data_IF_403928405300
#
_entry.id   IF_403928405300
#
_cell.length_a   1.000
_cell.length_b   1.000
_cell.length_c   1.000
_cell.angle_alpha   90.00
_cell.angle_beta   90.00
_cell.angle_gamma   90.00
#
_symmetry.space_group_name_H-M   'P 1'
#
loop_
_entity.id
_entity.type
_entity.pdbx_description
1 polymer ?
#
# COMPACT_ATOMS: atom_id res chain seq x y z
N UNK A 1 -24.02 -2.94 -10.27
CA UNK A 1 -24.04 -1.45 -10.39
C UNK A 1 -22.09 -1.64 -10.45
N UNK A 2 -21.26 -0.86 -11.54
CA UNK A 2 -20.01 -1.10 -11.93
C UNK A 2 -18.92 -1.21 -10.92
N UNK A 3 -18.74 -2.02 -10.00
CA UNK A 3 -17.46 -1.36 -9.21
C UNK A 3 -16.21 -2.63 -9.98
N UNK A 4 -16.47 -3.48 -10.71
CA UNK A 4 -15.54 -4.13 -11.44
C UNK A 4 -14.42 -3.40 -12.05
N UNK A 5 -14.37 -3.00 -12.70
CA UNK A 5 -13.57 -1.94 -13.51
C UNK A 5 -12.01 -1.46 -12.82
N UNK A 6 -11.97 -1.38 -11.89
CA UNK A 6 -10.54 -0.59 -10.94
C UNK A 6 -9.73 -1.55 -11.25
N UNK A 7 -10.16 -3.14 -10.29
CA UNK A 7 -9.05 -4.01 -10.09
C UNK A 7 -8.77 -4.63 -11.70
N UNK A 8 -9.01 -4.51 -12.81
CA UNK A 8 -8.69 -4.39 -13.97
C UNK A 8 -7.41 -4.06 -14.48
N UNK A 9 -8.09 -2.16 -14.03
CA UNK A 9 -7.13 -1.33 -14.87
C UNK A 9 -5.78 -1.76 -13.69
N UNK A 10 -6.39 -1.61 -12.89
CA UNK A 10 -5.15 -1.65 -11.68
C UNK A 10 -4.18 -3.09 -11.97
N UNK A 11 -4.60 -4.14 -12.08
CA UNK A 11 -4.49 -5.20 -12.44
C UNK A 11 -3.57 -5.59 -14.01
N UNK A 12 -3.88 -4.95 -14.47
CA UNK A 12 -3.34 -4.74 -15.60
C UNK A 12 -2.23 -3.80 -15.79
N UNK A 13 -1.92 -2.73 -14.50
CA UNK A 13 -0.79 -1.48 -14.54
C UNK A 13 0.48 -2.91 -13.72
N UNK A 14 -0.05 -3.31 -12.73
CA UNK A 14 0.85 -4.11 -12.11
C UNK A 14 1.26 -5.13 -12.91
N UNK A 15 0.46 -6.01 -14.32
CA UNK A 15 1.06 -6.79 -15.24
C UNK A 15 2.11 -6.30 -16.08
N UNK A 16 2.20 -4.88 -16.11
CA UNK A 16 3.02 -4.88 -17.46
C UNK A 16 4.20 -3.50 -16.51
N UNK A 17 4.14 -3.43 -15.39
CA UNK A 17 5.16 -3.03 -14.81
C UNK A 17 5.86 -3.75 -13.94
N UNK A 18 5.17 -5.28 -13.63
CA UNK A 18 6.24 -6.18 -13.03
C UNK A 18 6.56 -6.87 -14.37
N UNK A 19 6.86 -6.54 -15.28
CA UNK A 19 8.10 -7.38 -16.24
C UNK A 19 9.21 -7.91 -15.44
N UNK A 20 9.02 -9.19 -15.13
CA UNK A 20 10.12 -9.62 -14.80
C UNK A 20 11.17 -9.83 -15.55
N UNK A 21 12.26 -8.77 -15.04
CA UNK A 21 13.33 -8.62 -15.66
C UNK A 21 13.48 -9.24 -14.09
N UNK A 22 14.04 -10.45 -14.71
CA UNK A 22 15.04 -11.30 -13.83
C UNK A 22 16.03 -10.37 -13.36
N UNK A 23 16.66 -9.50 -12.29
CA UNK A 23 17.52 -9.17 -11.83
C UNK A 23 18.39 -10.55 -11.78
N UNK A 24 19.35 -10.34 -12.98
CA UNK A 24 20.26 -11.25 -12.84
C UNK A 24 21.14 -10.92 -11.61
N UNK A 25 21.04 -11.81 -10.76
CA UNK A 25 22.19 -11.40 -9.44
C UNK A 25 23.24 -10.75 -9.87
N UNK A 26 23.06 -9.39 -9.52
CA UNK A 26 24.55 -8.65 -9.88
C UNK A 26 25.07 -9.17 -8.64
N UNK A 27 25.80 -10.22 -8.86
CA UNK A 27 27.49 -10.40 -7.57
C UNK A 27 27.32 -9.62 -6.88
N UNK A 28 26.87 -10.09 -5.15
CA UNK A 28 26.78 -9.80 -4.16
C UNK A 28 28.10 -8.80 -4.43
N UNK A 29 27.63 -7.03 -4.25
CA UNK A 29 28.75 -6.32 -3.75
C UNK A 29 28.81 -6.63 -2.19
N UNK A 30 29.83 -7.06 -2.10
CA UNK A 30 29.63 -7.11 -0.15
C UNK A 30 29.56 -6.17 0.68
N UNK A 31 28.79 -6.56 1.62
CA UNK A 31 28.18 -5.19 2.23
C UNK A 31 28.76 -5.13 3.52
N UNK A 32 29.11 -4.29 2.92
CA UNK A 32 30.14 -3.55 4.02
C UNK A 32 29.51 -2.72 5.12
N UNK A 33 29.24 -3.09 6.20
CA UNK A 33 28.61 -2.93 7.82
C UNK A 33 29.31 -1.72 8.22
N UNK A 34 28.30 -1.11 9.14
CA UNK A 34 28.82 -0.13 9.78
C UNK A 34 30.23 -0.37 10.77
N UNK A 35 31.23 0.10 10.24
CA UNK A 35 32.37 -0.21 11.13
C UNK A 35 33.30 -1.49 11.08
N UNK A 36 33.88 -1.81 12.16
CA UNK A 36 34.65 -3.57 12.16
C UNK A 36 33.83 -4.46 12.87
N UNK A 37 33.32 -5.11 12.08
CA UNK A 37 32.60 -6.67 12.84
C UNK A 37 33.11 -7.36 14.03
N UNK A 38 33.00 -7.63 14.79
CA UNK A 38 32.79 -8.60 15.89
C UNK A 38 33.70 -9.72 15.49
N UNK A 39 34.99 -10.37 16.25
CA UNK A 39 35.41 -11.11 16.00
C UNK A 39 35.11 -12.30 15.02
N UNK A 40 33.70 -12.80 15.38
CA UNK A 40 32.70 -13.38 14.93
C UNK A 40 32.45 -13.14 13.89
N UNK A 41 32.65 -12.19 13.12
CA UNK A 41 31.92 -11.25 11.81
C UNK A 41 30.77 -10.89 11.92
N UNK A 42 30.05 -11.04 12.98
CA UNK A 42 28.37 -10.19 13.43
C UNK A 42 28.72 -8.88 14.37
N UNK A 43 27.66 -8.22 14.05
CA UNK A 43 27.29 -6.48 14.68
C UNK A 43 27.13 -6.48 15.92
N UNK A 44 27.06 -5.62 17.01
CA UNK A 44 26.72 -5.90 18.12
C UNK A 44 25.23 -4.84 17.79
N UNK A 45 24.08 -4.89 17.90
CA UNK A 45 22.64 -4.68 18.05
C UNK A 45 22.69 -2.95 18.31
N UNK A 46 23.53 -2.45 19.27
CA UNK A 46 23.64 -1.12 19.13
C UNK A 46 24.31 -0.35 18.12
N UNK A 47 25.17 -0.96 17.38
CA UNK A 47 26.04 -0.73 16.30
C UNK A 47 24.91 -0.28 14.52
N UNK A 48 24.07 -1.63 14.77
CA UNK A 48 23.05 -2.07 14.02
C UNK A 48 21.86 -0.77 14.12
N UNK A 49 21.38 -0.63 15.24
CA UNK A 49 20.71 0.56 15.71
C UNK A 49 21.17 1.48 15.04
N UNK A 50 22.53 1.95 15.45
CA UNK A 50 22.90 3.54 15.30
C UNK A 50 23.13 3.41 13.82
N UNK A 51 23.67 2.72 12.76
CA UNK A 51 23.42 2.92 11.09
C UNK A 51 21.85 3.18 10.67
N UNK A 52 20.94 2.05 11.32
CA UNK A 52 19.70 2.31 10.82
C UNK A 52 18.80 3.76 11.11
N UNK A 53 19.51 4.25 12.47
CA UNK A 53 18.89 5.86 12.90
C UNK A 53 19.75 6.33 11.97
N UNK A 54 21.29 7.08 12.12
CA UNK A 54 22.17 7.70 11.40
C UNK A 54 22.04 7.82 10.24
N UNK A 55 21.39 7.53 9.35
CA UNK A 55 21.00 7.39 7.98
C UNK A 55 20.15 8.16 7.46
N UNK A 56 19.37 8.82 8.69
CA UNK A 56 18.21 9.69 8.54
C UNK A 56 18.35 10.97 8.61
N UNK A 57 19.25 11.50 7.46
CA UNK A 57 20.08 12.93 7.29
C UNK A 57 18.86 13.79 7.76
N UNK A 58 18.68 14.62 8.73
CA UNK A 58 17.73 15.72 8.33
C UNK A 58 18.06 16.35 7.19
N UNK A 59 17.19 16.20 6.04
CA UNK A 59 16.69 17.33 5.17
C UNK A 59 16.32 18.76 6.15
N UNK A 60 16.88 19.74 5.80
CA UNK A 60 16.47 20.56 5.93
C UNK A 60 15.30 21.53 5.02
N UNK A 61 14.12 20.55 5.27
CA UNK A 61 12.98 21.35 5.00
C UNK A 61 12.29 22.62 6.18
N UNK A 62 11.86 23.69 5.35
CA UNK A 62 10.82 24.41 6.45
C UNK A 62 9.60 23.54 6.89
N UNK A 63 9.77 24.17 8.02
CA UNK A 63 8.27 23.82 9.15
C UNK A 63 7.21 23.40 8.44
N UNK A 64 6.85 22.89 7.75
CA UNK A 64 5.71 22.36 7.63
C UNK A 64 5.06 20.91 8.18
N UNK A 65 4.49 21.05 9.49
CA UNK A 65 3.84 20.19 9.80
C UNK A 65 3.39 19.16 9.02
N UNK A 66 3.91 17.64 8.45
CA UNK A 66 3.97 16.90 7.44
C UNK A 66 2.86 16.12 8.02
N UNK A 67 1.14 16.03 7.79
CA UNK A 67 0.11 14.98 8.40
C UNK A 67 0.66 13.44 8.03
N UNK A 68 -0.07 12.93 8.62
CA UNK A 68 0.12 11.63 8.46
C UNK A 68 -0.39 10.98 7.34
N UNK A 69 -1.03 11.85 6.30
CA UNK A 69 -1.31 11.34 5.03
C UNK A 69 -0.16 11.63 4.19
N UNK A 70 0.82 12.70 4.64
CA UNK A 70 1.88 13.08 3.37
C UNK A 70 3.00 12.29 3.62
N UNK A 71 3.24 11.72 4.98
CA UNK A 71 4.05 10.29 5.32
C UNK A 71 3.68 8.98 4.41
N UNK A 72 2.13 9.03 4.09
CA UNK A 72 1.63 7.99 3.62
C UNK A 72 1.56 7.74 1.96
N UNK A 73 0.90 8.75 1.91
CA UNK A 73 1.73 9.29 0.14
C UNK A 73 2.53 9.10 -0.88
N UNK A 74 3.63 9.67 -0.17
CA UNK A 74 4.66 9.45 -0.85
C UNK A 74 5.45 7.98 -1.14
N UNK A 75 5.06 7.16 -0.32
CA UNK A 75 5.20 5.87 -0.82
C UNK A 75 4.15 5.56 -1.80
N UNK A 76 3.51 5.99 -1.76
CA UNK A 76 2.02 5.18 -2.98
C UNK A 76 2.89 5.77 -3.90
N UNK A 77 3.56 7.18 -3.95
CA UNK A 77 3.05 7.90 -5.46
C UNK A 77 4.82 7.24 -5.92
N UNK A 78 6.03 7.03 -5.10
CA UNK A 78 7.25 7.07 -5.43
C UNK A 78 6.64 5.66 -6.28
N UNK A 79 5.67 4.45 -5.99
CA UNK A 79 5.77 3.07 -6.58
C UNK A 79 4.50 3.49 -7.71
N UNK A 80 4.30 4.47 -7.98
CA UNK A 80 3.17 4.87 -8.81
C UNK A 80 3.99 6.13 -10.33
N UNK A 81 4.40 4.86 -11.05
CA UNK A 81 5.19 5.80 -12.16
C UNK A 81 5.22 7.11 -13.21
N UNK A 82 5.59 7.71 -13.72
CA UNK A 82 5.56 8.42 -14.30
C UNK A 82 4.15 8.71 -15.70
N UNK A 83 3.88 9.70 -16.41
CA UNK A 83 2.79 9.23 -17.44
C UNK A 83 2.54 8.57 -18.62
N UNK A 84 1.82 7.46 -18.33
CA UNK A 84 2.00 6.80 -19.46
C UNK A 84 0.10 6.92 -20.57
N UNK A 85 0.61 6.67 -21.72
CA UNK A 85 -0.67 6.66 -22.86
C UNK A 85 -0.55 5.49 -23.74
N UNK A 86 -1.40 4.42 -23.18
CA UNK A 86 -1.06 3.42 -24.42
C UNK A 86 -2.73 3.08 -24.61
N UNK A 87 -2.61 3.26 -26.28
CA UNK A 87 -3.88 3.42 -27.01
C UNK A 87 -4.40 1.81 -26.44
N UNK A 88 -4.30 1.65 -26.78
CA UNK A 88 -4.55 -0.33 -26.19
C UNK A 88 -5.24 -0.42 -24.79
N UNK A 89 -5.02 0.37 -23.84
CA UNK A 89 -5.16 0.73 -21.98
C UNK A 89 -7.06 1.18 -22.79
N UNK A 90 -7.96 0.38 -21.99
CA UNK A 90 -9.14 0.67 -21.61
C UNK A 90 -8.84 1.99 -20.87
N UNK A 91 -8.05 2.41 -20.00
CA UNK A 91 -8.35 3.24 -18.67
C UNK A 91 -7.77 4.78 -19.48
N UNK A 92 -7.05 4.38 -20.96
CA UNK A 92 -6.47 5.95 -21.21
C UNK A 92 -5.28 6.25 -20.75
N UNK A 93 -5.25 7.34 -20.78
CA UNK A 93 -3.98 7.99 -20.24
C UNK A 93 -4.07 8.21 -18.71
N UNK A 94 -2.33 7.45 -18.02
CA UNK A 94 -2.66 7.33 -16.74
C UNK A 94 -1.09 7.72 -16.44
N UNK A 95 -1.39 9.11 -15.02
CA UNK A 95 -0.28 9.53 -14.83
C UNK A 95 0.01 9.16 -13.15
N UNK A 96 0.50 9.15 -12.22
CA UNK A 96 0.51 8.64 -10.76
C UNK A 96 -0.52 7.81 -10.22
N UNK A 97 -0.88 6.93 -10.83
CA UNK A 97 -2.17 6.26 -10.46
C UNK A 97 -3.06 6.90 -11.29
N UNK A 98 -3.37 8.11 -11.32
CA UNK A 98 -4.74 8.68 -11.71
C UNK A 98 -5.12 8.66 -13.11
N UNK A 99 -6.22 7.87 -13.71
CA UNK A 99 -6.70 7.69 -15.01
C UNK A 99 -7.56 8.71 -15.87
N UNK A 100 -7.81 9.14 -16.61
CA UNK A 100 -8.24 10.09 -17.75
C UNK A 100 -9.94 9.13 -17.53
N UNK A 101 -9.85 7.96 -17.36
CA UNK A 101 -11.42 7.03 -17.74
C UNK A 101 -11.95 7.39 -16.14
N UNK A 102 -10.60 7.65 -15.26
CA UNK A 102 -11.59 7.62 -13.84
C UNK A 102 -11.99 8.96 -13.57
N UNK A 103 -11.60 10.07 -13.73
CA UNK A 103 -11.11 11.43 -13.59
C UNK A 103 -11.41 12.12 -15.07
N UNK A 104 -12.63 12.38 -15.52
CA UNK A 104 -12.89 12.62 -17.66
C UNK A 104 -12.21 14.23 -17.43
N UNK A 105 -12.48 14.91 -16.25
CA UNK A 105 -12.52 16.16 -16.37
C UNK A 105 -10.76 16.84 -16.01
N UNK A 106 -10.29 15.79 -15.46
CA UNK A 106 -8.72 16.17 -15.09
C UNK A 106 -7.75 16.03 -16.38
N UNK A 107 -6.36 17.27 -16.72
CA UNK A 107 -5.56 17.16 -17.26
C UNK A 107 -4.30 16.04 -17.09
N UNK A 108 -4.45 14.71 -17.66
CA UNK A 108 -3.92 13.79 -16.65
C UNK A 108 -2.17 14.22 -16.98
N UNK A 109 -2.39 14.62 -18.30
CA UNK A 109 -0.71 14.83 -18.64
C UNK A 109 0.08 16.34 -17.86
N UNK A 110 -1.06 17.30 -17.70
CA UNK A 110 -0.21 18.55 -16.97
C UNK A 110 -0.49 18.27 -15.47
N UNK A 111 -1.14 16.42 -15.01
CA UNK A 111 -1.49 16.40 -13.65
C UNK A 111 0.16 16.57 -13.03
N UNK A 112 0.37 17.00 -11.84
CA UNK A 112 1.41 17.48 -10.87
C UNK A 112 0.83 16.33 -9.37
N UNK A 113 2.67 16.40 -9.14
CA UNK A 113 2.44 15.66 -7.98
C UNK A 113 1.33 15.67 -6.75
N UNK A 114 1.54 17.23 -6.75
CA UNK A 114 0.26 17.85 -5.51
C UNK A 114 -0.97 17.60 -6.02
N UNK A 115 -1.40 17.81 -7.67
CA UNK A 115 -3.00 17.23 -7.85
C UNK A 115 -2.63 15.99 -7.68
N UNK A 116 -2.01 14.86 -7.52
CA UNK A 116 -2.13 14.11 -7.30
C UNK A 116 -2.73 13.30 -6.10
N UNK A 117 -1.93 14.05 -4.87
CA UNK A 117 -2.19 14.28 -3.60
C UNK A 117 -3.79 14.47 -3.24
N UNK A 118 -4.16 15.74 -4.07
CA UNK A 118 -5.53 15.89 -3.62
C UNK A 118 -6.17 15.06 -4.01
N UNK A 119 -6.45 14.44 -5.65
CA UNK A 119 -7.13 13.39 -5.76
C UNK A 119 -7.17 12.33 -4.36
N UNK A 120 -6.12 11.89 -4.08
CA UNK A 120 -5.62 10.72 -2.95
C UNK A 120 -6.61 11.38 -1.83
N UNK A 121 -6.05 12.48 -1.14
CA UNK A 121 -6.39 13.14 -0.16
C UNK A 121 -8.20 12.60 -0.29
N UNK A 122 -8.93 13.47 -0.71
CA UNK A 122 -10.26 13.44 -0.89
C UNK A 122 -10.74 12.24 -1.14
N UNK A 123 -10.15 11.36 -2.64
CA UNK A 123 -11.50 10.44 -2.88
C UNK A 123 -10.92 9.09 -2.39
N UNK A 124 -9.52 9.05 -1.64
CA UNK A 124 -9.35 7.53 -1.01
C UNK A 124 -9.15 7.98 0.67
N UNK A 125 -8.65 8.71 0.75
CA UNK A 125 -8.50 9.48 2.44
C UNK A 125 -9.32 9.77 3.36
N UNK A 126 -10.62 11.11 2.74
CA UNK A 126 -11.38 11.80 3.97
C UNK A 126 -12.31 10.49 3.22
N UNK A 127 -12.46 10.53 1.83
CA UNK A 127 -14.13 9.60 1.50
C UNK A 127 -14.13 8.10 2.52
N UNK A 128 -13.04 7.20 2.32
CA UNK A 128 -12.95 6.54 3.35
C UNK A 128 -12.50 6.26 4.52
N UNK A 129 -12.44 7.51 5.04
CA UNK A 129 -12.56 8.22 6.41
C UNK A 129 -11.57 6.98 7.51
N UNK A 130 -10.17 7.80 6.43
CA UNK A 130 -8.90 6.58 7.01
C UNK A 130 -8.30 7.32 8.56
N UNK A 131 -8.53 8.96 8.60
CA UNK A 131 -8.28 8.99 10.27
C UNK A 131 -9.22 8.65 11.10
N UNK A 132 -10.62 7.98 11.27
CA UNK A 132 -11.02 7.53 11.90
C UNK A 132 -10.43 6.04 12.33
N UNK A 133 -9.56 5.52 11.67
CA UNK A 133 -9.07 3.72 12.69
C UNK A 133 -7.69 4.48 13.57
N UNK A 134 -7.22 3.39 14.13
CA UNK A 134 -6.12 3.61 15.28
C UNK A 134 -4.83 3.63 14.15
N UNK A 135 -4.03 4.58 14.37
CA UNK A 135 -2.94 5.29 13.48
C UNK A 135 -1.83 4.08 13.01
N UNK A 136 -1.73 2.81 13.83
CA UNK A 136 -0.94 1.96 13.21
C UNK A 136 -1.74 0.95 12.12
N UNK A 137 -2.93 1.15 11.64
CA UNK A 137 -3.61 0.74 10.90
C UNK A 137 -4.18 1.65 9.43
N UNK A 138 -3.73 2.93 9.68
CA UNK A 138 -3.87 3.67 8.86
C UNK A 138 -3.50 3.84 7.33
N UNK A 139 -2.28 3.01 7.30
CA UNK A 139 -0.90 2.99 6.06
C UNK A 139 -2.03 1.73 5.45
N UNK A 140 -1.83 0.35 6.55
CA UNK A 140 -2.56 -0.84 5.08
C UNK A 140 -3.99 -0.02 5.13
N UNK A 141 -4.99 0.34 5.69
CA UNK A 141 -6.02 0.86 5.44
C UNK A 141 -6.26 1.42 4.20
N UNK A 142 -5.50 2.42 4.11
CA UNK A 142 -5.78 3.35 2.71
C UNK A 142 -5.11 2.68 1.68
N UNK A 143 -3.96 1.77 1.81
CA UNK A 143 -3.13 1.17 0.96
C UNK A 143 -4.38 0.02 0.45
N UNK A 144 -4.94 -0.73 1.21
CA UNK A 144 -5.69 -1.79 0.44
C UNK A 144 -7.35 -0.85 0.45
N UNK A 145 -7.74 0.20 0.43
CA UNK A 145 -8.93 1.10 -0.11
C UNK A 145 -8.49 1.36 -1.38
N UNK A 146 -7.33 2.02 -1.82
CA UNK A 146 -7.01 2.21 -3.26
C UNK A 146 -6.62 0.89 -3.85
N UNK A 147 -6.22 -0.25 -3.39
CA UNK A 147 -5.85 -1.23 -3.99
C UNK A 147 -7.38 -2.43 -4.51
N UNK A 148 -7.93 -2.29 -3.59
CA UNK A 148 -9.60 -3.69 -3.73
C UNK A 148 -10.50 -2.67 -3.49
N UNK A 149 -10.43 -1.56 -3.14
CA UNK A 149 -11.88 -0.54 -2.59
C UNK A 149 -12.03 -1.06 -0.64
N UNK A 150 -12.74 0.27 -0.61
CA UNK A 150 -13.40 0.54 0.90
C UNK A 150 -13.43 -0.84 1.46
N UNK A 151 -14.95 -1.09 0.31
CA UNK A 151 -15.59 -2.14 1.29
C UNK A 151 -14.74 -3.60 1.67
N UNK A 152 -13.86 -3.78 0.27
CA UNK A 152 -13.04 -5.28 1.21
C UNK A 152 -12.23 -4.83 2.13
N UNK A 153 -11.11 -3.44 1.72
CA UNK A 153 -10.40 -3.22 2.57
C UNK A 153 -10.93 -3.21 4.24
N UNK A 154 -12.33 -2.60 4.12
CA UNK A 154 -13.21 -3.09 5.49
C UNK A 154 -13.31 -4.55 6.18
N UNK A 155 -13.60 -5.16 5.29
CA UNK A 155 -13.91 -6.26 5.70
C UNK A 155 -12.88 -7.45 6.16
N UNK A 156 -11.68 -6.93 5.53
CA UNK A 156 -10.39 -8.01 6.24
C UNK A 156 -10.22 -7.36 7.15
N UNK A 157 -10.39 -5.80 7.66
CA UNK A 157 -10.08 -5.09 9.12
C UNK A 157 -10.83 -6.26 10.12
N UNK A 158 -12.40 -5.94 9.38
CA UNK A 158 -13.21 -6.49 10.58
C UNK A 158 -13.46 -7.93 10.93
N UNK A 159 -12.51 -9.11 9.81
CA UNK A 159 -11.91 -9.97 9.96
C UNK A 159 -10.87 -10.35 10.67
N UNK A 160 -9.75 -9.35 10.72
CA UNK A 160 -8.52 -9.21 11.70
C UNK A 160 -8.87 -9.09 12.64
N UNK A 161 -10.27 -8.03 12.99
CA UNK A 161 -10.45 -7.45 14.68
C UNK A 161 -11.25 -8.89 15.20
N UNK A 162 -11.79 -9.45 14.47
CA UNK A 162 -12.51 -11.00 15.06
C UNK A 162 -11.48 -11.87 15.20
N UNK A 163 -10.69 -11.87 14.25
CA UNK A 163 -9.63 -12.91 14.67
C UNK A 163 -8.94 -12.62 16.49
N UNK A 164 -9.09 -11.37 16.62
CA UNK A 164 -8.14 -11.02 17.81
C UNK A 164 -9.69 -10.98 19.27
N UNK A 165 -10.91 -10.54 18.75
CA UNK A 165 -11.33 -9.85 19.95
C UNK A 165 -12.18 -11.37 20.28
N UNK A 166 -12.64 -11.55 21.45
CA UNK A 166 -13.77 -12.53 22.27
C UNK A 166 -15.20 -12.30 21.58
N UNK A 167 -15.42 -11.00 21.42
CA UNK A 167 -16.65 -10.30 21.17
C UNK A 167 -16.55 -10.25 19.37
N UNK A 168 -17.44 -11.09 18.39
CA UNK A 168 -17.57 -10.55 17.54
C UNK A 168 -18.56 -9.69 16.35
N UNK A 169 -18.02 -8.88 15.68
CA UNK A 169 -18.81 -8.28 14.92
C UNK A 169 -19.48 -8.78 13.19
N UNK A 170 -20.23 -8.15 12.78
CA UNK A 170 -20.27 -8.19 11.38
C UNK A 170 -19.76 -8.10 10.86
N UNK A 171 -19.42 -9.09 9.47
CA UNK A 171 -18.01 -8.46 8.36
C UNK A 171 -19.15 -8.19 6.89
N UNK A 172 -19.58 -7.17 7.41
CA UNK A 172 -20.42 -6.26 6.36
C UNK A 172 -19.89 -5.45 5.21
N UNK A 173 -18.66 -4.89 5.70
CA UNK A 173 -17.73 -3.41 4.86
C UNK A 173 -17.92 -2.79 5.44
N UNK A 174 -18.65 -2.26 6.39
CA UNK A 174 -19.26 -0.87 6.91
C UNK A 174 -17.84 -0.38 8.33
N UNK A 175 -17.72 0.93 7.83
CA UNK A 175 -16.76 1.48 9.23
C UNK A 175 -17.56 2.42 10.09
N UNK A 176 -18.28 1.58 10.85
CA UNK A 176 -19.10 2.09 11.53
C UNK A 176 -18.39 2.14 12.81
N UNK A 177 -19.47 2.64 13.96
CA UNK A 177 -18.49 3.16 15.79
C UNK A 177 -18.49 1.84 15.43
N UNK A 178 -19.11 0.33 15.43
CA UNK A 178 -19.25 -0.52 16.16
C UNK A 178 -17.65 -1.57 15.94
N UNK A 179 -17.48 -1.72 14.18
CA UNK A 179 -16.03 -1.80 13.69
C UNK A 179 -15.05 -0.78 13.94
N UNK A 180 -15.08 0.40 14.27
CA UNK A 180 -13.97 1.27 14.51
C UNK A 180 -13.53 0.83 16.42
N UNK A 181 -14.40 1.01 16.92
CA UNK A 181 -13.78 0.36 18.60
C UNK A 181 -13.49 -1.65 18.19
N UNK A 182 -13.67 -2.42 17.35
CA UNK A 182 -13.51 -3.30 17.31
C UNK A 182 -12.00 -3.65 16.77
N UNK A 183 -11.66 -2.25 16.38
CA UNK A 183 -9.74 -2.27 15.65
C UNK A 183 -8.87 -1.64 16.31
N UNK A 184 -9.81 -0.79 17.80
CA UNK A 184 -8.88 -0.97 18.85
C UNK A 184 -7.90 -1.91 19.60
N UNK A 185 -6.76 -1.66 19.17
CA UNK A 185 -5.24 -2.64 19.95
C UNK A 185 -5.16 -3.72 18.73
N UNK A 186 -5.79 -3.73 17.77
CA UNK A 186 -5.81 -4.48 16.56
C UNK A 186 -4.04 -4.35 16.13
N UNK A 187 -3.59 -5.63 16.10
CA UNK A 187 -2.05 -5.95 15.44
C UNK A 187 -1.96 -5.41 13.90
N UNK A 188 -0.86 -4.62 13.51
CA UNK A 188 -0.71 -4.55 11.77
C UNK A 188 -0.38 -5.66 10.90
N UNK A 189 0.19 -6.77 11.97
CA UNK A 189 0.79 -8.33 11.70
C UNK A 189 -0.05 -8.84 11.43
N UNK A 190 -1.49 -8.54 12.09
CA UNK A 190 -3.00 -9.34 11.95
C UNK A 190 -3.43 -8.65 10.68
N UNK A 191 -3.57 -7.89 10.56
CA UNK A 191 -4.30 -7.29 9.19
C UNK A 191 -3.40 -7.81 8.38
N UNK A 192 -1.74 -7.53 7.93
CA UNK A 192 -1.53 -8.37 6.92
C UNK A 192 -1.37 -9.60 6.94
N UNK A 193 -1.64 -10.73 7.74
CA UNK A 193 -2.29 -12.10 7.86
C UNK A 193 -3.51 -11.99 7.02
N UNK A 194 -4.46 -11.56 7.14
CA UNK A 194 -5.85 -11.27 6.68
C UNK A 194 -5.83 -10.96 5.57
N UNK A 195 -5.04 -10.05 5.02
CA UNK A 195 -4.84 -9.38 3.66
C UNK A 195 -4.37 -10.62 2.70
N UNK A 196 -3.09 -11.22 3.29
CA UNK A 196 -2.25 -12.12 2.63
C UNK A 196 -3.21 -13.63 2.28
N UNK A 197 -4.15 -14.24 3.91
CA UNK A 197 -5.42 -14.77 3.21
C UNK A 197 -6.37 -14.82 2.28
N UNK A 198 -6.91 -13.34 2.43
CA UNK A 198 -7.88 -12.69 1.37
C UNK A 198 -7.36 -13.38 -0.50
N UNK A 199 -5.84 -12.95 -0.30
CA UNK A 199 -5.11 -13.00 -1.69
C UNK A 199 -5.05 -14.63 -1.72
N UNK A 200 -4.42 -15.32 -1.14
CA UNK A 200 -4.77 -16.56 -1.32
C UNK A 200 -6.17 -17.34 -1.57
N UNK A 201 -6.78 -16.99 -0.92
CA UNK A 201 -8.60 -17.28 -1.26
C UNK A 201 -9.43 -16.51 -2.77
N UNK A 202 -8.62 -15.98 -2.83
CA UNK A 202 -8.63 -15.31 -4.41
C UNK A 202 -8.17 -16.14 -5.54
N UNK A 203 -7.09 -17.03 -5.32
CA UNK A 203 -6.07 -16.92 -6.42
C UNK A 203 -6.77 -18.89 -6.28
N UNK A 204 -7.43 -19.54 -4.98
CA UNK A 204 -7.80 -20.57 -5.30
C UNK A 204 -9.09 -20.58 -5.99
N UNK A 205 -10.10 -19.35 -5.31
CA UNK A 205 -11.04 -19.29 -6.67
C UNK A 205 -10.78 -19.09 -8.15
N UNK A 206 -10.11 -18.51 -8.63
CA UNK A 206 -9.67 -17.75 -9.55
C UNK A 206 -7.85 -17.93 -10.16
N UNK A 207 -7.71 -19.51 -10.56
CA UNK A 207 -6.09 -19.79 -10.67
C UNK A 207 -5.30 -18.93 -11.58
N UNK A 208 -6.43 -18.19 -12.36
CA UNK A 208 -5.48 -17.47 -13.36
C UNK A 208 -5.02 -16.28 -13.20
N UNK A 209 -5.38 -15.97 -11.83
CA UNK A 209 -4.57 -14.77 -10.87
C UNK A 209 -3.15 -14.94 -10.23
N UNK A 210 -2.88 -16.57 -9.92
CA UNK A 210 -2.22 -16.58 -9.69
C UNK A 210 -0.94 -15.94 -9.39
N UNK A 211 -0.58 -15.68 -10.93
CA UNK A 211 0.99 -14.73 -11.34
C UNK A 211 0.90 -13.67 -10.74
N UNK A 212 0.09 -13.04 -9.81
CA UNK A 212 0.23 -11.59 -9.56
C UNK A 212 0.08 -11.97 -7.74
N UNK A 213 0.06 -13.03 -7.22
CA UNK A 213 0.30 -13.77 -5.88
C UNK A 213 1.31 -13.37 -5.04
N UNK A 214 2.59 -13.48 -6.37
CA UNK A 214 3.77 -13.14 -5.09
C UNK A 214 3.66 -11.52 -5.36
N UNK A 215 3.39 -10.66 -6.37
CA UNK A 215 3.14 -9.29 -6.04
C UNK A 215 2.42 -8.90 -4.39
N UNK A 216 1.31 -9.36 -4.79
CA UNK A 216 0.44 -9.45 -3.74
C UNK A 216 1.13 -9.57 -2.23
N UNK A 217 1.37 -10.87 -2.06
CA UNK A 217 2.08 -11.07 -1.00
C UNK A 217 3.07 -10.01 -0.56
N UNK A 218 3.92 -9.87 -1.24
CA UNK A 218 5.36 -8.96 -1.07
C UNK A 218 4.88 -7.34 -0.74
N UNK A 219 3.55 -7.00 -1.24
CA UNK A 219 3.09 -5.85 -0.71
C UNK A 219 2.18 -5.68 0.46
N UNK A 220 1.91 -6.72 0.97
CA UNK A 220 1.29 -7.10 2.11
C UNK A 220 2.17 -7.03 2.97
N UNK A 221 3.24 -7.48 2.61
CA UNK A 221 4.30 -7.36 4.03
C UNK A 221 4.47 -6.18 3.92
N UNK A 222 5.31 -5.17 3.24
CA UNK A 222 5.70 -3.98 2.70
C UNK A 222 5.28 -2.70 3.38
N UNK A 223 3.57 -2.95 3.70
CA UNK A 223 2.44 -1.91 4.38
C UNK A 223 2.33 -2.13 5.61
#
# INVERSE_FOLDING_TARGET
MKTDNWIQVWLKFIREKIVWENPTIKKEEEWKGPGNPLPDGTYSEAEAADYYIGNKKESNMSSEVLTEFDDIIEVVLEHEGGYVNDPKDPGGETKYGVSKRAYPDVDIKGLTVEGAKEIYKRDYWDKNKVDTVPSNLKHIYFDMAVNMGKGRAVKILQEASNGKNKTKIDVDGGLGPATRRALEGVELQRVRAYRVKYYATLVERKPDLEKFYFGWFRRSLEV
#
